data_IF_363968435587
#
_entry.id   IF_363968435587
#
_cell.length_a   1.000
_cell.length_b   1.000
_cell.length_c   1.000
_cell.angle_alpha   90.00
_cell.angle_beta   90.00
_cell.angle_gamma   90.00
#
_symmetry.space_group_name_H-M   'P 1'
#
loop_
_entity.id
_entity.type
_entity.pdbx_description
1 polymer ?
#
# COMPACT_ATOMS: atom_id res chain seq x y z
N UNK A 1 16.46 -5.07 -5.72
CA UNK A 1 15.96 -3.89 -5.97
C UNK A 1 14.77 -3.89 -5.98
N UNK A 2 13.90 -3.01 -4.98
CA UNK A 2 13.02 -2.74 -4.98
C UNK A 2 12.35 -1.64 -5.97
N UNK A 3 11.04 -1.71 -6.73
CA UNK A 3 10.98 -0.85 -8.19
C UNK A 3 10.58 0.68 -7.39
N UNK A 4 10.02 0.83 -6.57
CA UNK A 4 9.47 1.65 -5.81
C UNK A 4 9.15 1.47 -4.01
N UNK A 5 9.16 2.70 -3.70
CA UNK A 5 8.30 2.83 -2.02
C UNK A 5 7.76 3.41 -1.95
N UNK A 6 6.38 3.23 -1.49
CA UNK A 6 4.91 3.60 -1.61
C UNK A 6 4.20 3.63 -0.42
N UNK A 7 3.54 4.60 0.09
CA UNK A 7 2.90 4.58 1.33
C UNK A 7 1.65 3.98 1.26
N UNK A 8 1.45 2.76 2.65
CA UNK A 8 -0.24 2.18 2.74
C UNK A 8 -1.06 3.12 1.84
N UNK A 9 -0.96 4.05 2.49
CA UNK A 9 -2.04 5.02 2.54
C UNK A 9 -2.90 5.82 0.94
N UNK A 10 -1.35 5.41 -0.12
CA UNK A 10 -1.47 5.64 -1.60
C UNK A 10 -2.10 4.58 -2.19
N UNK A 11 -1.60 3.37 -1.20
CA UNK A 11 -2.69 2.22 -1.89
C UNK A 11 -4.33 1.77 -1.69
N UNK A 12 -4.83 1.36 -2.97
CA UNK A 12 -6.44 1.12 -3.13
C UNK A 12 -6.83 -0.36 -2.23
N UNK A 13 -7.36 -0.10 -1.03
CA UNK A 13 -8.02 -1.48 -0.24
C UNK A 13 -8.98 -2.37 -1.39
N UNK A 14 -8.43 -3.55 -1.68
CA UNK A 14 -9.44 -4.61 -2.25
C UNK A 14 -10.18 -5.49 -1.41
N UNK A 15 -11.71 -5.32 -0.81
CA UNK A 15 -12.40 -6.12 0.23
C UNK A 15 -12.47 -7.06 -0.03
N UNK A 16 -12.50 -7.53 -1.68
CA UNK A 16 -12.53 -9.08 -2.15
C UNK A 16 -11.68 -9.93 -2.27
N UNK A 17 -10.44 -9.31 -2.63
CA UNK A 17 -9.03 -10.04 -2.40
C UNK A 17 -8.56 -9.35 -0.98
N UNK A 18 -9.08 -8.71 0.11
CA UNK A 18 -8.62 -8.17 1.30
C UNK A 18 -6.71 -8.09 1.66
N UNK A 19 -6.56 -7.18 0.15
CA UNK A 19 -5.69 -6.73 -0.40
C UNK A 19 -5.62 -5.52 -0.86
N UNK A 20 -3.93 -4.92 -0.08
CA UNK A 20 -4.04 -3.35 -0.83
C UNK A 20 -3.39 -3.73 -2.33
N UNK A 21 -3.84 -2.35 -3.31
CA UNK A 21 -3.53 -2.74 -4.58
C UNK A 21 -2.90 -1.38 -5.47
N UNK A 22 -2.27 -1.57 -6.21
CA UNK A 22 -1.21 -0.24 -6.71
C UNK A 22 -1.07 -0.25 -8.09
N UNK A 23 -1.14 0.60 -9.09
CA UNK A 23 -0.80 0.48 -10.16
C UNK A 23 0.23 0.18 -10.85
N UNK A 24 0.71 -0.88 -11.60
CA UNK A 24 1.67 -1.31 -11.64
C UNK A 24 2.25 -0.83 -13.27
N UNK A 25 3.42 -0.36 -13.55
CA UNK A 25 3.51 0.03 -15.17
C UNK A 25 3.17 -0.72 -16.11
N UNK A 26 3.26 -2.21 -15.79
CA UNK A 26 3.09 -3.02 -17.07
C UNK A 26 1.75 -2.88 -17.51
N UNK A 27 0.87 -2.80 -16.73
CA UNK A 27 -0.58 -2.19 -17.07
C UNK A 27 -1.27 -3.25 -15.83
N UNK A 28 -0.78 -3.85 -14.70
CA UNK A 28 -1.40 -4.86 -13.69
C UNK A 28 -1.00 -3.89 -12.59
N UNK A 29 -1.96 -4.44 -11.52
CA UNK A 29 -1.41 -4.27 -9.98
C UNK A 29 -0.80 -5.00 -9.05
N UNK A 30 0.18 -4.23 -8.08
CA UNK A 30 1.06 -4.29 -7.22
C UNK A 30 -0.05 -5.26 -6.18
N UNK A 31 -0.18 -6.35 -5.37
CA UNK A 31 -0.62 -6.94 -4.54
C UNK A 31 -0.57 -7.33 -2.96
N UNK A 32 -0.81 -6.77 -2.29
CA UNK A 32 -0.07 -7.30 -0.98
C UNK A 32 -1.59 -7.62 0.48
N UNK A 33 -1.29 -8.79 1.19
CA UNK A 33 -2.32 -9.15 1.99
C UNK A 33 -2.49 -8.65 2.92
N UNK A 34 -3.58 -8.15 3.89
CA UNK A 34 -3.30 -7.09 5.40
C UNK A 34 -2.82 -8.43 6.41
N UNK A 35 -2.91 -9.18 5.81
CA UNK A 35 -1.75 -10.80 6.73
C UNK A 35 -0.52 -10.76 6.60
N UNK A 36 0.33 -10.13 5.35
CA UNK A 36 1.57 -10.06 5.32
C UNK A 36 1.91 -8.78 6.07
N UNK A 37 1.65 -7.99 5.56
CA UNK A 37 1.72 -6.71 6.56
C UNK A 37 1.34 -6.77 8.16
N UNK A 38 0.84 -7.67 8.60
CA UNK A 38 0.90 -7.89 10.00
C UNK A 38 1.37 -9.08 10.48
N UNK A 39 2.16 -9.90 9.81
CA UNK A 39 3.77 -10.43 10.27
C UNK A 39 5.12 -9.81 9.50
N UNK A 40 4.89 -8.51 9.38
CA UNK A 40 6.27 -8.09 9.02
C UNK A 40 6.40 -7.72 7.33
N UNK A 41 5.75 -8.63 6.47
CA UNK A 41 5.71 -8.51 5.27
C UNK A 41 5.88 -6.84 3.97
N UNK A 42 6.31 -6.59 3.59
CA UNK A 42 6.17 -5.13 3.24
C UNK A 42 6.25 -5.39 1.51
N UNK A 43 6.59 -7.02 0.88
CA UNK A 43 6.57 -7.03 -0.14
C UNK A 43 5.44 -6.74 -1.64
N UNK A 44 4.80 -6.05 -1.92
CA UNK A 44 3.97 -6.01 -2.75
C UNK A 44 4.60 -6.26 -4.21
N UNK A 45 3.81 -7.67 -5.03
CA UNK A 45 4.19 -8.54 -5.70
C UNK A 45 3.10 -7.99 -7.08
N UNK A 46 3.31 -7.81 -8.24
CA UNK A 46 2.80 -7.90 -8.93
C UNK A 46 2.78 -9.30 -10.14
N UNK A 47 1.75 -10.22 -10.41
CA UNK A 47 1.61 -10.86 -10.70
C UNK A 47 2.07 -11.53 -12.35
N UNK A 48 1.90 -10.18 -13.16
CA UNK A 48 2.13 -10.28 -14.60
C UNK A 48 3.81 -9.61 -14.86
N UNK A 49 4.27 -8.58 -14.26
CA UNK A 49 6.17 -8.37 -14.51
C UNK A 49 6.91 -9.01 -13.38
N UNK A 50 6.80 -9.73 -12.50
CA UNK A 50 7.46 -9.83 -11.55
C UNK A 50 8.06 -9.26 -10.37
N UNK A 51 7.96 -7.81 -10.64
CA UNK A 51 8.62 -6.45 -9.86
C UNK A 51 7.75 -6.88 -8.74
N UNK A 52 8.24 -5.54 -8.00
CA UNK A 52 7.98 -5.51 -6.75
C UNK A 52 8.25 -4.35 -5.97
N UNK A 53 6.86 -3.61 -5.28
CA UNK A 53 7.30 -2.25 -3.97
C UNK A 53 7.00 -2.82 -2.91
N UNK A 54 7.85 -1.57 -2.49
CA UNK A 54 8.18 -1.46 -0.89
C UNK A 54 6.90 -0.55 -0.40
N UNK A 55 5.96 -1.82 0.72
CA UNK A 55 5.45 -0.95 1.02
C UNK A 55 5.75 -0.62 2.20
N UNK A 56 5.52 0.99 2.67
CA UNK A 56 5.76 1.80 3.49
C UNK A 56 4.45 2.09 4.41
N UNK A 57 4.63 1.61 6.04
CA UNK A 57 3.89 1.24 6.74
C UNK A 57 3.99 1.49 8.46
N UNK A 58 3.36 1.87 9.18
CA UNK A 58 3.70 1.40 10.74
C UNK A 58 2.92 0.04 10.82
N UNK A 59 3.73 -0.87 11.63
CA UNK A 59 2.96 -1.64 11.87
C UNK A 59 2.26 -1.56 13.32
N UNK A 60 2.46 -0.58 14.05
CA UNK A 60 1.13 -0.47 14.79
C UNK A 60 -0.17 -0.10 14.28
N UNK A 61 -0.32 0.47 12.95
CA UNK A 61 -1.52 0.38 12.23
C UNK A 61 -2.27 -1.19 12.32
N UNK A 62 -1.18 -1.83 12.03
CA UNK A 62 -2.14 -3.63 11.65
C UNK A 62 -1.92 -4.45 12.69
N UNK A 63 -1.03 -4.08 14.00
CA UNK A 63 -1.40 -4.70 15.21
C UNK A 63 -2.19 -4.40 16.34
N UNK A 64 -3.27 -5.06 16.69
CA UNK A 64 -4.38 -4.76 17.80
C UNK A 64 -3.81 -4.23 19.05
N UNK A 65 -3.26 -3.02 18.73
CA UNK A 65 -3.00 -2.63 20.29
C UNK A 65 -3.31 -1.27 20.21
N UNK A 66 -4.83 -1.82 21.13
CA UNK A 66 -5.61 -0.29 21.48
C UNK A 66 -5.01 0.76 22.14
N UNK A 67 -4.50 1.81 20.92
CA UNK A 67 -4.47 3.16 21.03
C UNK A 67 -5.11 4.11 20.28
N UNK A 68 -6.37 4.70 20.29
CA UNK A 68 -7.12 5.61 19.65
C UNK A 68 -6.64 6.77 19.56
N UNK A 69 -5.91 7.45 18.33
CA UNK A 69 -5.42 8.73 18.06
C UNK A 69 -5.08 8.59 16.38
N UNK A 70 -5.85 9.53 15.77
CA UNK A 70 -6.26 10.10 14.60
C UNK A 70 -4.69 10.25 14.00
N UNK A 71 -4.55 10.25 12.56
CA UNK A 71 -4.13 10.60 11.49
C UNK A 71 -4.81 9.74 10.31
N UNK A 72 -5.88 11.31 9.41
CA UNK A 72 -5.64 12.47 8.74
C UNK A 72 -4.03 12.77 8.07
N UNK A 73 -4.44 12.47 6.95
CA UNK A 73 -3.73 13.53 6.18
C UNK A 73 -4.95 13.05 4.49
N UNK A 74 -5.37 14.29 4.79
CA UNK A 74 -6.28 14.37 3.21
C UNK A 74 -4.47 14.77 1.57
N UNK A 75 -4.59 14.23 1.56
CA UNK A 75 -3.76 13.97 0.18
C UNK A 75 -3.92 15.49 -0.97
N UNK A 76 -3.77 16.33 -0.91
CA UNK A 76 -3.62 17.63 -1.65
C UNK A 76 -3.21 17.74 -2.97
N UNK A 77 -3.78 17.63 -3.93
CA UNK A 77 -3.33 18.16 -5.26
C UNK A 77 -3.97 19.67 -5.53
N UNK A 78 -2.84 19.87 -5.97
CA UNK A 78 -3.15 21.81 -6.79
C UNK A 78 -2.55 21.46 -8.20
N UNK A 79 -3.34 20.99 -8.90
CA UNK A 79 -3.02 21.53 -10.17
C UNK A 79 -3.82 22.34 -10.92
N UNK A 80 -2.96 23.94 -10.97
CA UNK A 80 -3.54 25.16 -11.53
C UNK A 80 -2.85 24.79 -13.13
N UNK A 81 -3.98 24.47 -13.97
CA UNK A 81 -3.50 25.12 -15.44
C UNK A 81 -4.69 25.27 -15.72
N UNK A 82 -4.95 26.65 -16.14
CA UNK A 82 -5.65 27.55 -17.18
C UNK A 82 -5.19 28.84 -17.02
#
# INVERSE_FOLDING_TARGET
MSYDDVEIEDMEWNEELKAFTYPCPCGDLFQITKEELKIGEEIARCPSCSLFITVIYNMEDFTDQKSKSKIDQPKQQPVAVA
#
